data_IF_921688638870
#
_entry.id   IF_921688638870
#
_cell.length_a   1.000
_cell.length_b   1.000
_cell.length_c   1.000
_cell.angle_alpha   90.00
_cell.angle_beta   90.00
_cell.angle_gamma   90.00
#
_symmetry.space_group_name_H-M   'P 1'
#
loop_
_entity.id
_entity.type
_entity.pdbx_description
1 polymer ?
#
# COMPACT_ATOMS: atom_id res chain seq x y z
N UNK A 1 17.73 -0.24 7.25
CA UNK A 1 16.45 -0.44 7.37
C UNK A 1 16.06 -1.10 6.28
N UNK A 2 14.69 -1.94 6.51
CA UNK A 2 14.54 -2.82 4.87
C UNK A 2 12.93 -2.44 5.14
N UNK A 3 12.22 -2.20 3.91
CA UNK A 3 11.06 -2.05 4.03
C UNK A 3 10.08 -2.66 2.71
N UNK A 4 9.31 -3.31 3.23
CA UNK A 4 8.83 -4.19 2.28
C UNK A 4 7.37 -3.47 1.74
N UNK A 5 6.70 -3.14 0.51
CA UNK A 5 5.77 -2.14 0.28
C UNK A 5 4.83 -3.21 -0.74
N UNK A 6 3.83 -3.51 -0.73
CA UNK A 6 2.64 -4.06 -0.88
C UNK A 6 1.66 -3.45 -1.61
N UNK A 7 0.69 -3.51 -2.30
CA UNK A 7 -0.52 -2.33 -2.27
C UNK A 7 -1.58 -3.10 -3.17
N UNK A 8 -2.06 -2.52 -4.12
CA UNK A 8 -3.08 -2.06 -5.25
C UNK A 8 -2.53 -2.59 -6.15
N UNK A 9 -3.01 -3.07 -7.35
CA UNK A 9 -2.43 -2.47 -8.96
C UNK A 9 -2.72 -1.37 -9.05
N UNK A 10 -1.81 -0.46 -9.74
CA UNK A 10 -2.12 1.07 -9.93
C UNK A 10 -1.80 2.32 -8.58
N UNK A 11 -1.32 1.87 -7.37
CA UNK A 11 -1.10 2.38 -6.23
C UNK A 11 -0.37 3.05 -6.68
N UNK A 12 0.94 3.27 -7.54
CA UNK A 12 1.97 4.16 -7.56
C UNK A 12 3.22 3.48 -6.82
N UNK A 13 3.11 1.93 -6.81
CA UNK A 13 4.28 1.46 -5.35
C UNK A 13 5.92 1.97 -6.85
N UNK A 14 6.06 1.53 -7.43
CA UNK A 14 7.18 1.90 -8.17
C UNK A 14 7.71 3.21 -8.52
N UNK A 15 6.93 4.51 -8.42
CA UNK A 15 7.10 5.50 -8.53
C UNK A 15 7.31 5.93 -7.13
N UNK A 16 6.79 5.82 -5.94
CA UNK A 16 6.88 5.84 -4.56
C UNK A 16 8.79 5.28 -4.55
N UNK A 17 8.70 3.73 -4.70
CA UNK A 17 9.97 3.42 -5.11
C UNK A 17 11.08 4.16 -5.01
N UNK A 18 10.88 4.53 -6.28
CA UNK A 18 12.07 5.41 -7.01
C UNK A 18 11.93 6.80 -6.43
N UNK A 19 11.20 7.26 -5.40
CA UNK A 19 11.59 8.06 -4.38
C UNK A 19 12.15 8.18 -3.75
N UNK A 20 12.27 7.04 -2.84
CA UNK A 20 12.79 6.53 -1.95
C UNK A 20 13.88 5.97 -2.25
N UNK A 21 14.22 5.73 -3.16
CA UNK A 21 16.13 5.53 -3.82
C UNK A 21 16.74 7.07 -4.17
N UNK A 22 15.76 7.68 -5.12
CA UNK A 22 16.64 8.74 -5.11
C UNK A 22 16.79 9.88 -4.58
N UNK A 23 15.96 9.82 -3.10
CA UNK A 23 16.14 11.17 -2.27
C UNK A 23 16.28 10.35 -0.69
N UNK A 24 16.58 9.09 -0.14
CA UNK A 24 16.44 8.39 0.61
C UNK A 24 17.49 7.83 0.60
N UNK A 25 18.40 7.44 -0.64
CA UNK A 25 19.42 6.49 -0.54
C UNK A 25 19.35 4.68 -0.47
N UNK A 26 17.96 4.49 -0.91
CA UNK A 26 17.60 2.99 -0.83
C UNK A 26 17.97 2.46 -1.88
N UNK A 27 18.18 1.08 -1.66
CA UNK A 27 18.01 -0.19 -2.65
C UNK A 27 17.01 -0.66 -3.07
N UNK A 28 16.46 -0.78 -4.56
CA UNK A 28 15.20 -1.44 -4.68
C UNK A 28 15.57 -2.92 -5.14
N UNK A 29 15.01 -3.99 -4.35
CA UNK A 29 15.06 -5.10 -5.07
C UNK A 29 13.41 -5.20 -5.25
N UNK A 30 13.05 -5.70 -6.72
CA UNK A 30 11.47 -5.65 -7.17
C UNK A 30 11.79 -7.17 -7.62
N UNK A 31 10.64 -8.30 -6.82
CA UNK A 31 10.43 -9.34 -7.84
C UNK A 31 9.56 -9.47 -9.13
N UNK A 32 8.89 -8.12 -9.22
CA UNK A 32 8.40 -7.99 -10.86
C UNK A 32 9.71 -7.89 -11.53
N UNK A 33 10.80 -7.26 -11.30
CA UNK A 33 12.17 -7.36 -12.24
C UNK A 33 12.93 -8.90 -12.50
N UNK A 34 12.87 -9.35 -11.44
CA UNK A 34 13.23 -10.48 -11.22
C UNK A 34 12.75 -11.79 -12.32
N UNK A 35 11.20 -11.49 -11.84
CA UNK A 35 10.15 -12.26 -13.12
C UNK A 35 10.40 -12.13 -14.40
N UNK A 36 10.58 -10.81 -14.65
CA UNK A 36 11.03 -10.24 -16.33
C UNK A 36 12.61 -10.83 -16.48
N UNK A 37 12.94 -10.98 -16.12
CA UNK A 37 14.58 -11.41 -16.06
C UNK A 37 13.91 -13.15 -16.20
N UNK A 38 13.85 -13.49 -15.39
CA UNK A 38 13.30 -15.12 -15.85
C UNK A 38 12.84 -15.43 -16.82
N UNK A 39 11.53 -14.65 -17.21
CA UNK A 39 11.40 -14.66 -18.53
C UNK A 39 11.86 -14.83 -19.77
N UNK A 40 12.79 -13.42 -20.00
CA UNK A 40 13.82 -13.31 -20.26
C UNK A 40 14.76 -14.20 -20.90
N UNK A 41 15.68 -14.53 -19.60
CA UNK A 41 16.40 -15.90 -19.69
C UNK A 41 15.80 -17.15 -20.93
N UNK A 42 14.82 -17.58 -19.96
CA UNK A 42 13.77 -18.58 -20.54
C UNK A 42 13.46 -18.60 -22.56
N UNK A 43 13.65 -17.32 -22.73
CA UNK A 43 13.09 -16.90 -24.06
C UNK A 43 11.14 -16.68 -24.35
N UNK A 44 10.73 -16.36 -22.96
CA UNK A 44 9.27 -16.75 -23.09
C UNK A 44 8.42 -15.41 -22.60
N UNK A 45 7.82 -14.79 -23.23
CA UNK A 45 7.04 -14.02 -22.09
C UNK A 45 6.61 -13.33 -21.12
N UNK A 46 6.08 -12.43 -20.23
CA UNK A 46 6.02 -11.89 -18.84
C UNK A 46 4.94 -12.86 -18.79
N UNK A 47 3.67 -12.99 -19.73
CA UNK A 47 2.35 -13.59 -20.10
C UNK A 47 2.74 -15.18 -19.61
N UNK A 48 3.31 -15.43 -20.27
CA UNK A 48 3.89 -17.26 -20.18
C UNK A 48 4.70 -17.43 -19.09
N UNK A 49 5.37 -16.35 -18.37
CA UNK A 49 6.05 -16.52 -17.47
C UNK A 49 4.90 -16.45 -15.94
N UNK A 50 4.21 -15.93 -16.07
CA UNK A 50 3.21 -15.87 -15.57
C UNK A 50 2.08 -17.19 -15.46
N UNK A 51 1.85 -17.29 -16.10
CA UNK A 51 0.76 -19.09 -16.80
C UNK A 51 2.15 -20.32 -15.83
N UNK A 52 3.36 -19.91 -16.35
CA UNK A 52 4.30 -20.96 -15.51
C UNK A 52 4.14 -21.28 -14.66
N UNK A 53 4.51 -20.35 -13.34
CA UNK A 53 4.39 -19.52 -12.19
C UNK A 53 3.12 -20.30 -11.45
N UNK A 54 1.64 -20.11 -12.37
CA UNK A 54 0.09 -20.63 -11.99
C UNK A 54 0.08 -22.13 -11.80
N UNK A 55 1.30 -22.78 -12.68
CA UNK A 55 1.47 -24.34 -12.74
C UNK A 55 2.18 -24.66 -12.18
N UNK A 56 3.81 -24.05 -12.13
CA UNK A 56 4.69 -24.32 -11.21
C UNK A 56 5.13 -23.53 -10.27
N UNK A 57 5.05 -23.91 -8.73
CA UNK A 57 5.27 -23.26 -7.69
C UNK A 57 6.72 -23.40 -7.46
N UNK A 58 7.60 -24.00 -8.01
CA UNK A 58 9.14 -23.99 -7.94
C UNK A 58 9.68 -22.19 -8.15
N UNK A 59 9.06 -21.68 -9.31
CA UNK A 59 9.28 -20.35 -9.64
C UNK A 59 9.26 -19.29 -8.92
N UNK A 60 7.99 -19.78 -7.97
CA UNK A 60 7.39 -18.47 -7.05
C UNK A 60 8.42 -18.85 -5.63
N UNK A 61 8.65 -20.02 -5.48
CA UNK A 61 9.17 -20.31 -4.07
C UNK A 61 10.74 -20.03 -4.39
N UNK A 62 11.55 -20.15 -5.40
CA UNK A 62 12.72 -19.51 -5.93
C UNK A 62 13.17 -18.01 -5.72
N UNK A 63 12.02 -17.15 -5.65
CA UNK A 63 11.93 -15.39 -6.02
C UNK A 63 11.79 -15.40 -3.97
N UNK A 64 10.67 -16.18 -3.50
CA UNK A 64 10.83 -16.02 -1.96
C UNK A 64 11.72 -16.50 -1.23
N UNK A 65 12.41 -17.51 -1.64
CA UNK A 65 13.75 -17.88 -1.22
C UNK A 65 14.78 -16.90 -1.41
N UNK A 66 14.71 -16.24 -2.66
CA UNK A 66 15.72 -15.22 -2.85
C UNK A 66 15.57 -14.01 -1.89
N UNK A 67 14.12 -13.74 -1.50
CA UNK A 67 14.31 -12.44 -1.37
C UNK A 67 14.17 -12.59 0.41
N UNK A 68 14.04 -13.70 1.13
CA UNK A 68 14.49 -13.96 2.20
C UNK A 68 15.93 -14.06 2.25
N UNK A 69 16.72 -14.59 1.20
CA UNK A 69 18.25 -14.60 1.62
C UNK A 69 18.97 -13.77 1.50
N UNK A 70 18.30 -12.55 0.62
CA UNK A 70 18.76 -10.76 0.21
C UNK A 70 18.85 -10.04 1.09
N UNK A 71 17.28 -10.48 2.13
CA UNK A 71 17.74 -9.58 3.29
C UNK A 71 18.21 -9.69 4.73
N UNK A 72 18.48 -10.89 4.79
CA UNK A 72 19.22 -11.92 5.95
C UNK A 72 20.76 -11.62 5.71
N UNK A 73 21.02 -11.45 4.21
CA UNK A 73 22.57 -10.87 3.76
C UNK A 73 23.47 -9.31 4.16
N UNK A 74 21.96 -9.24 3.46
CA UNK A 74 22.41 -7.21 3.71
C UNK A 74 21.29 -6.82 4.88
N UNK A 75 21.66 -6.64 5.79
CA UNK A 75 20.88 -6.72 7.25
C UNK A 75 20.83 -4.94 7.81
N UNK A 76 22.27 -4.38 7.27
CA UNK A 76 23.03 -3.42 7.22
C UNK A 76 22.65 -2.46 6.13
N UNK A 77 21.86 -2.52 5.34
CA UNK A 77 21.37 -1.78 4.15
C UNK A 77 20.04 -1.37 4.32
N UNK A 78 19.94 -0.06 3.68
CA UNK A 78 18.70 0.28 3.12
C UNK A 78 18.47 -0.44 2.12
N UNK A 79 17.08 -1.24 2.52
CA UNK A 79 16.90 -1.92 0.84
C UNK A 79 15.20 -1.62 0.72
N UNK A 80 14.37 -1.48 -0.38
CA UNK A 80 12.82 -1.54 -0.14
C UNK A 80 12.73 -3.12 -1.24
N UNK A 81 12.04 -3.77 -0.59
CA UNK A 81 11.56 -4.67 -1.29
C UNK A 81 10.13 -4.72 -1.82
N UNK A 82 9.80 -4.40 -3.25
CA UNK A 82 8.81 -4.01 -4.08
C UNK A 82 8.45 -5.54 -4.39
N UNK A 83 7.36 -6.27 -3.11
CA UNK A 83 6.63 -7.92 -3.74
C UNK A 83 5.18 -7.59 -2.92
N UNK A 84 4.10 -8.45 -3.53
CA UNK A 84 3.47 -8.95 -3.41
C UNK A 84 3.69 -9.66 -1.81
N UNK A 85 4.29 -10.62 -1.68
CA UNK A 85 4.28 -11.18 -0.38
C UNK A 85 6.02 -11.01 0.51
N UNK A 86 6.87 -9.46 0.05
CA UNK A 86 7.73 -9.63 0.64
C UNK A 86 7.52 -9.39 2.35
N UNK A 87 6.79 -9.10 2.40
CA UNK A 87 6.06 -8.72 4.06
C UNK A 87 6.16 -9.98 5.09
N UNK A 88 5.45 -11.13 4.32
CA UNK A 88 6.47 -12.25 5.27
C UNK A 88 7.28 -13.29 5.17
N UNK A 89 8.27 -13.09 4.31
CA UNK A 89 9.34 -13.14 3.55
C UNK A 89 10.49 -12.88 4.66
N UNK A 90 10.26 -11.12 4.12
CA UNK A 90 11.69 -10.53 5.44
C UNK A 90 11.13 -10.02 6.36
N UNK A 91 11.62 -10.95 7.49
CA UNK A 91 10.98 -10.88 9.09
C UNK A 91 11.54 -9.63 9.56
N UNK A 92 12.99 -8.84 9.52
CA UNK A 92 13.35 -7.33 10.11
C UNK A 92 12.82 -6.22 8.68
N UNK A 93 11.06 -5.97 8.40
CA UNK A 93 11.22 -4.71 7.72
C UNK A 93 10.16 -4.30 8.24
N UNK A 94 9.44 -2.31 7.94
CA UNK A 94 8.39 -1.93 8.34
C UNK A 94 7.87 -2.27 6.95
N UNK A 95 6.56 -2.75 7.04
CA UNK A 95 6.03 -3.74 6.41
C UNK A 95 5.03 -2.18 5.67
N UNK A 96 4.42 -2.30 4.30
CA UNK A 96 3.42 -0.84 3.97
C UNK A 96 2.54 -1.83 2.88
N UNK A 97 1.34 -1.61 2.84
CA UNK A 97 0.77 -1.69 2.32
C UNK A 97 0.16 -0.39 1.60
N UNK A 98 0.15 0.23 0.12
CA UNK A 98 -0.18 1.19 -0.90
C UNK A 98 -1.95 0.94 -1.22
N UNK A 99 -2.65 1.26 -0.38
CA UNK A 99 -4.58 1.25 -1.21
C UNK A 99 -4.53 2.16 -2.21
N UNK A 100 -5.46 1.96 -3.14
CA UNK A 100 -5.52 3.15 -3.80
C UNK A 100 -7.36 2.64 -4.64
N UNK A 101 -8.26 3.87 -4.78
CA UNK A 101 -9.62 3.59 -4.99
C UNK A 101 -9.31 2.51 -6.65
N UNK A 102 -10.20 1.76 -6.97
CA UNK A 102 -10.47 0.89 -8.36
C UNK A 102 -10.28 1.94 -9.29
N UNK A 103 -11.31 3.24 -9.12
CA UNK A 103 -11.59 3.95 -10.11
C UNK A 103 -9.88 4.49 -10.85
N UNK A 104 -9.54 5.32 -9.26
CA UNK A 104 -7.96 5.88 -9.47
C UNK A 104 -7.26 4.90 -10.10
N UNK A 105 -7.25 3.88 -9.49
CA UNK A 105 -6.33 2.67 -10.19
C UNK A 105 -6.62 2.37 -11.58
N UNK A 106 -7.22 2.29 -12.14
CA UNK A 106 -8.16 1.97 -13.69
C UNK A 106 -7.37 3.27 -14.21
N UNK A 107 -7.67 4.82 -14.38
CA UNK A 107 -7.53 6.06 -14.35
C UNK A 107 -5.99 5.32 -14.47
N UNK A 108 -5.17 5.61 -13.76
CA UNK A 108 -3.43 5.35 -13.58
C UNK A 108 -3.30 4.50 -14.60
N UNK A 109 -3.72 3.41 -14.64
CA UNK A 109 -3.36 2.35 -15.39
C UNK A 109 -3.37 2.48 -16.96
N UNK A 110 -4.72 3.13 -17.48
CA UNK A 110 -4.67 3.61 -18.80
C UNK A 110 -4.04 4.69 -19.41
N UNK A 111 -3.76 5.24 -18.49
CA UNK A 111 -2.59 6.71 -18.88
C UNK A 111 -1.22 6.35 -18.60
N UNK A 112 -0.72 4.76 -18.52
CA UNK A 112 0.26 4.95 -18.05
C UNK A 112 0.95 3.66 -19.30
N UNK A 113 1.97 4.08 -19.97
CA UNK A 113 2.78 3.25 -21.22
C UNK A 113 3.51 2.27 -20.83
N UNK A 114 2.87 1.24 -19.99
CA UNK A 114 3.13 -0.38 -19.74
C UNK A 114 3.44 -0.93 -20.96
N UNK A 115 3.68 -0.60 -22.13
CA UNK A 115 3.30 -1.46 -23.21
C UNK A 115 2.39 -2.05 -24.13
N UNK A 116 2.38 -2.90 -24.50
CA UNK A 116 1.35 -2.93 -25.70
C UNK A 116 0.18 -3.89 -24.73
N UNK A 117 0.83 -4.84 -23.70
CA UNK A 117 0.13 -5.94 -22.96
C UNK A 117 -1.09 -5.21 -21.57
N UNK A 118 -1.34 -4.08 -21.44
CA UNK A 118 -2.37 -3.90 -20.81
C UNK A 118 -2.88 -2.31 -21.48
N UNK A 119 -3.70 -2.54 -22.29
CA UNK A 119 -4.00 -1.60 -23.14
C UNK A 119 -5.64 -1.59 -22.70
N UNK A 120 -6.16 -1.14 -22.26
CA UNK A 120 -8.07 -0.73 -21.75
C UNK A 120 -8.43 -0.43 -22.61
N UNK A 121 -9.67 -0.55 -23.30
CA UNK A 121 -10.19 0.64 -24.62
C UNK A 121 -11.19 1.23 -23.72
N UNK A 122 -11.57 0.71 -22.22
CA UNK A 122 -12.86 1.88 -21.51
C UNK A 122 -12.25 1.58 -20.10
N UNK A 123 -12.84 2.55 -19.05
CA UNK A 123 -12.70 2.96 -18.03
C UNK A 123 -13.01 1.54 -16.87
N UNK A 124 -14.38 1.54 -17.49
CA UNK A 124 -14.89 0.21 -17.08
C UNK A 124 -14.38 -1.70 -17.09
N UNK A 125 -13.38 -1.50 -18.34
CA UNK A 125 -12.52 -2.62 -18.85
C UNK A 125 -11.07 -3.09 -17.91
N UNK A 126 -10.76 -1.54 -17.49
CA UNK A 126 -9.21 -1.44 -16.80
C UNK A 126 -9.88 -2.17 -15.52
N UNK A 127 -10.85 -1.49 -14.93
CA UNK A 127 -11.50 -1.92 -13.51
C UNK A 127 -11.72 -3.17 -12.92
N UNK A 128 -12.96 -4.07 -14.46
CA UNK A 128 -12.95 -5.26 -14.23
C UNK A 128 -11.46 -6.07 -14.31
N UNK A 129 -10.72 -5.62 -15.32
CA UNK A 129 -9.67 -6.33 -15.40
C UNK A 129 -8.55 -6.39 -13.89
N UNK A 130 -8.68 -5.11 -13.85
CA UNK A 130 -7.73 -5.06 -12.22
C UNK A 130 -8.24 -5.93 -11.25
N UNK A 131 -9.52 -5.86 -11.12
CA UNK A 131 -10.13 -6.51 -9.88
C UNK A 131 -10.43 -8.24 -10.18
N UNK A 132 -10.43 -8.23 -11.47
CA UNK A 132 -9.90 -10.02 -11.47
C UNK A 132 -8.78 -9.99 -11.01
N UNK A 133 -7.94 -9.42 -11.43
CA UNK A 133 -6.50 -9.87 -11.11
C UNK A 133 -6.39 -9.96 -9.62
N UNK A 134 -6.47 -8.93 -9.07
CA UNK A 134 -6.46 -9.22 -7.60
C UNK A 134 -7.02 -10.32 -7.22
N UNK A 135 -8.20 -10.72 -7.86
CA UNK A 135 -9.10 -11.94 -7.16
C UNK A 135 -7.69 -13.00 -7.38
N UNK A 136 -7.54 -13.36 -8.50
CA UNK A 136 -6.69 -14.34 -8.82
C UNK A 136 -5.14 -14.12 -8.65
N UNK A 137 -4.20 -13.22 -7.92
CA UNK A 137 -3.53 -12.97 -6.94
C UNK A 137 -3.81 -13.39 -5.70
N UNK A 138 -4.58 -13.44 -5.16
CA UNK A 138 -5.04 -13.32 -3.40
C UNK A 138 -5.14 -14.91 -3.86
N UNK A 139 -6.27 -15.41 -4.49
CA UNK A 139 -6.34 -16.98 -4.05
C UNK A 139 -5.00 -17.42 -4.82
N UNK A 140 -4.63 -17.10 -5.61
CA UNK A 140 -3.20 -18.04 -5.67
C UNK A 140 -2.29 -17.96 -4.33
N UNK A 141 -2.26 -16.80 -3.93
CA UNK A 141 -1.31 -16.58 -2.56
C UNK A 141 -2.08 -16.87 -1.10
N UNK A 142 -3.52 -17.44 -1.42
CA UNK A 142 -4.18 -18.14 -0.13
C UNK A 142 -4.03 -19.97 -0.53
N UNK A 143 -3.87 -20.37 -2.00
CA UNK A 143 -3.64 -21.85 -2.17
C UNK A 143 -2.48 -22.44 -1.72
N UNK A 144 -1.36 -21.36 -1.92
CA UNK A 144 -0.07 -21.30 -1.54
C UNK A 144 0.36 -21.41 -0.32
N UNK A 145 0.14 -20.21 0.58
CA UNK A 145 0.68 -19.69 1.31
C UNK A 145 -0.06 -19.62 2.66
N UNK A 146 -1.54 -20.37 2.93
CA UNK A 146 -2.63 -19.41 3.13
C UNK A 146 -2.32 -18.16 4.15
N UNK A 147 -1.84 -17.65 2.88
CA UNK A 147 -1.79 -15.82 2.94
C UNK A 147 -3.03 -15.15 2.52
N UNK A 148 -3.65 -14.41 2.97
CA UNK A 148 -4.23 -13.18 2.85
C UNK A 148 -3.46 -11.71 2.91
N UNK A 149 -3.17 -10.87 1.70
CA UNK A 149 -2.35 -9.93 1.55
C UNK A 149 -3.04 -8.94 1.44
N UNK A 150 -4.63 -8.95 1.22
CA UNK A 150 -5.15 -7.76 1.76
C UNK A 150 -5.69 -7.82 3.10
N UNK A 151 -5.12 -8.79 3.94
CA UNK A 151 -5.48 -8.40 5.53
C UNK A 151 -4.79 -7.08 5.77
N UNK A 152 -4.64 -5.92 6.16
CA UNK A 152 -4.20 -4.91 6.79
C UNK A 152 -3.80 -4.95 7.72
N UNK A 153 -3.49 -6.14 8.85
CA UNK A 153 -3.28 -6.19 10.30
C UNK A 153 -2.00 -7.11 9.89
N UNK A 154 -1.36 -7.31 8.72
CA UNK A 154 -0.17 -7.91 7.97
C UNK A 154 0.75 -6.26 8.00
N UNK A 155 0.42 -5.26 8.08
CA UNK A 155 1.36 -4.42 7.46
C UNK A 155 1.61 -3.33 9.33
N UNK A 156 2.61 -2.47 8.67
CA UNK A 156 2.82 -1.68 9.95
C UNK A 156 2.30 -0.46 9.79
N UNK A 157 1.86 -0.28 8.15
CA UNK A 157 1.79 0.87 7.47
C UNK A 157 1.12 0.42 6.51
N UNK A 158 -0.80 1.11 6.65
CA UNK A 158 -1.80 1.10 5.34
C UNK A 158 -1.82 2.42 5.03
N UNK A 159 -1.44 2.87 4.02
CA UNK A 159 -1.50 3.96 3.74
C UNK A 159 -2.11 4.75 1.99
N UNK A 160 -3.15 5.56 2.33
CA UNK A 160 -4.16 5.70 0.64
C UNK A 160 -3.52 6.60 -0.09
N UNK A 161 -3.14 6.40 -1.37
CA UNK A 161 -2.50 6.92 -2.55
C UNK A 161 -3.75 7.21 -3.50
N UNK A 162 -4.60 7.67 -2.94
CA UNK A 162 -5.57 7.96 -3.99
C UNK A 162 -5.81 9.49 -4.81
N UNK A 163 -5.83 10.05 -3.51
CA UNK A 163 -5.68 11.69 -3.36
C UNK A 163 -4.44 12.61 -3.19
N UNK A 164 -3.35 11.91 -3.09
CA UNK A 164 -2.27 12.51 -2.86
C UNK A 164 -0.82 12.26 -3.65
N UNK A 165 -0.18 13.10 -3.71
CA UNK A 165 1.24 13.12 -4.69
C UNK A 165 2.03 11.99 -4.21
N UNK A 166 2.99 11.11 -4.92
CA UNK A 166 3.77 10.69 -4.46
C UNK A 166 4.79 10.91 -3.46
N UNK A 167 5.32 12.45 -3.67
CA UNK A 167 6.53 12.58 -2.38
C UNK A 167 5.83 12.95 -1.24
N UNK A 168 4.53 13.08 -1.43
CA UNK A 168 3.79 13.76 0.43
C UNK A 168 3.67 12.08 0.94
N UNK A 169 3.44 11.27 0.05
CA UNK A 169 3.00 9.76 0.59
C UNK A 169 4.63 9.25 1.04
N UNK A 170 5.67 9.27 -0.02
CA UNK A 170 6.89 9.15 0.35
C UNK A 170 7.33 9.69 1.48
N UNK A 171 7.22 10.95 2.17
CA UNK A 171 7.46 12.02 3.27
C UNK A 171 6.90 11.14 4.55
N UNK A 172 5.75 10.28 4.03
CA UNK A 172 5.18 9.95 5.24
C UNK A 172 5.38 9.02 5.64
N UNK A 173 5.61 8.01 4.75
CA UNK A 173 6.69 6.27 4.59
C UNK A 173 8.05 7.05 5.49
N UNK A 174 8.67 7.83 5.14
CA UNK A 174 9.91 7.96 5.71
C UNK A 174 9.80 8.23 7.58
N UNK A 175 8.76 9.08 7.16
CA UNK A 175 8.46 9.40 8.91
C UNK A 175 8.04 8.21 9.49
N UNK A 176 7.26 7.64 9.23
CA UNK A 176 6.82 6.55 10.01
C UNK A 176 7.60 5.40 9.82
N UNK A 177 8.40 5.05 9.28
CA UNK A 177 9.70 4.02 9.31
C UNK A 177 10.59 4.29 10.52
N UNK A 178 11.25 5.65 10.68
CA UNK A 178 12.30 6.41 11.16
C UNK A 178 11.64 6.02 12.93
N UNK A 179 9.99 6.57 12.95
CA UNK A 179 9.10 6.10 14.43
C UNK A 179 9.39 4.98 14.44
N UNK A 180 9.64 3.89 13.15
CA UNK A 180 9.14 2.24 13.95
C UNK A 180 10.88 1.84 14.19
N UNK A 181 11.55 2.36 13.53
CA UNK A 181 12.93 2.19 14.20
C UNK A 181 13.41 2.68 15.29
N UNK A 182 13.29 3.60 15.38
CA UNK A 182 13.00 4.17 17.25
C UNK A 182 12.26 3.37 18.34
N UNK A 183 11.24 2.89 17.81
CA UNK A 183 10.51 1.98 18.75
C UNK A 183 10.95 0.60 18.89
N UNK A 184 11.32 0.25 17.72
CA UNK A 184 12.23 -1.02 17.71
C UNK A 184 13.64 -1.13 18.10
N UNK A 185 14.41 -0.24 18.25
CA UNK A 185 15.41 -0.10 19.05
C UNK A 185 15.14 0.26 20.73
N UNK A 186 14.43 0.44 21.05
CA UNK A 186 14.02 1.14 22.46
C UNK A 186 12.91 -0.49 23.08
N UNK A 187 12.88 -1.15 21.89
CA UNK A 187 12.03 -2.23 23.32
C UNK A 187 13.02 -3.55 22.82
N UNK A 188 13.46 -4.10 23.92
CA UNK A 188 13.86 -5.30 23.95
C UNK A 188 12.72 -6.94 22.80
N UNK A 189 13.17 -7.00 22.25
CA UNK A 189 12.18 -8.11 21.09
C UNK A 189 11.56 -8.89 21.87
N UNK A 190 9.99 -9.06 22.06
CA UNK A 190 9.37 -9.81 22.21
C UNK A 190 8.69 -10.56 20.99
N UNK A 191 9.02 -11.49 21.16
CA UNK A 191 8.26 -12.32 19.76
C UNK A 191 7.07 -12.09 19.60
N UNK A 192 6.86 -11.40 18.27
CA UNK A 192 5.03 -11.22 18.64
C UNK A 192 5.13 -9.74 18.43
N UNK A 193 5.43 -9.11 18.49
CA UNK A 193 5.20 -7.47 18.65
C UNK A 193 5.49 -6.87 17.57
N UNK A 194 4.29 -6.82 16.35
CA UNK A 194 4.34 -6.66 15.27
C UNK A 194 4.10 -5.12 15.18
N UNK A 195 5.01 -4.10 16.12
CA UNK A 195 5.07 -2.91 15.98
C UNK A 195 3.54 -2.14 15.60
N UNK A 196 3.59 -1.02 15.68
CA UNK A 196 2.44 0.26 14.77
C UNK A 196 2.02 -0.16 14.21
N UNK A 197 0.15 -0.82 14.06
CA UNK A 197 -0.66 -0.93 12.66
C UNK A 197 -1.18 0.31 13.09
N UNK A 198 -0.88 0.80 11.71
CA UNK A 198 -1.60 2.42 11.15
C UNK A 198 -2.10 2.32 10.05
N UNK A 199 -3.34 2.71 9.88
CA UNK A 199 -4.11 2.62 8.29
C UNK A 199 -4.16 4.28 8.62
N UNK A 200 -3.83 4.83 7.14
CA UNK A 200 -4.08 6.21 6.98
C UNK A 200 -5.02 6.17 5.56
N UNK A 201 -5.83 6.76 5.89
CA UNK A 201 -7.02 7.39 4.80
C UNK A 201 -7.20 8.65 4.31
N UNK A 202 -7.64 8.84 2.83
CA UNK A 202 -7.55 10.14 2.86
C UNK A 202 -8.77 11.01 3.12
N UNK A 203 -9.02 12.17 4.27
CA UNK A 203 -10.22 12.70 4.50
C UNK A 203 -11.80 12.11 3.16
N UNK A 204 -11.17 12.30 2.01
CA UNK A 204 -11.92 12.68 0.47
C UNK A 204 -11.94 11.27 0.14
N UNK A 205 -11.71 10.03 0.22
CA UNK A 205 -12.70 9.11 0.84
C UNK A 205 -13.28 8.53 1.43
N UNK A 206 -13.06 9.11 2.69
CA UNK A 206 -14.55 8.72 3.80
C UNK A 206 -15.51 9.79 3.68
N UNK A 207 -15.64 11.00 2.95
CA UNK A 207 -16.58 11.98 3.33
C UNK A 207 -17.50 11.47 2.02
N UNK A 208 -18.54 11.36 2.15
CA UNK A 208 -19.92 11.11 1.20
C UNK A 208 -20.80 12.80 1.37
N UNK A 209 -20.51 13.31 0.27
CA UNK A 209 -21.09 14.53 0.21
C UNK A 209 -22.60 14.61 -0.04
N UNK A 210 -22.91 13.50 -0.27
CA UNK A 210 -24.53 13.20 0.26
C UNK A 210 -24.91 13.24 1.38
N UNK A 211 -24.28 12.87 2.33
CA UNK A 211 -24.65 12.55 4.01
C UNK A 211 -24.71 14.14 4.55
N UNK A 212 -25.91 14.80 4.59
CA UNK A 212 -26.20 16.28 5.35
C UNK A 212 -26.05 15.99 6.45
N UNK A 213 -25.01 16.56 7.25
CA UNK A 213 -23.87 16.93 8.39
C UNK A 213 -25.10 18.38 8.26
N UNK A 214 -25.92 18.41 9.16
CA UNK A 214 -26.28 19.80 9.74
C UNK A 214 -25.30 20.35 10.17
N UNK A 215 -25.30 21.87 9.83
CA UNK A 215 -24.12 22.62 10.30
C UNK A 215 -24.14 23.06 11.69
N UNK A 216 -23.58 21.85 12.50
CA UNK A 216 -22.87 22.07 13.35
C UNK A 216 -22.19 23.55 13.84
N UNK A 217 -22.37 24.38 14.83
CA UNK A 217 -21.99 25.15 15.10
C UNK A 217 -20.44 25.01 15.34
N UNK A 218 -19.54 24.09 15.91
CA UNK A 218 -18.61 23.56 16.19
C UNK A 218 -17.78 23.41 14.47
N UNK A 219 -18.77 23.37 13.49
CA UNK A 219 -17.92 22.73 12.09
C UNK A 219 -16.67 23.54 12.04
N UNK A 220 -16.57 25.04 11.89
CA UNK A 220 -16.15 25.86 11.62
C UNK A 220 -14.86 26.08 12.72
N UNK A 221 -14.56 26.09 13.71
CA UNK A 221 -13.75 25.95 14.73
C UNK A 221 -12.76 25.13 14.41
N UNK A 222 -13.68 23.62 14.38
CA UNK A 222 -12.54 22.30 14.09
C UNK A 222 -12.20 22.71 12.80
N UNK A 223 -12.54 23.17 12.14
CA UNK A 223 -11.86 23.35 9.85
C UNK A 223 -10.80 24.57 10.46
N UNK A 224 -10.72 25.33 11.33
CA UNK A 224 -9.70 26.16 11.19
C UNK A 224 -8.43 24.98 12.60
N UNK A 225 -9.05 24.82 12.90
CA UNK A 225 -7.93 23.77 13.93
C UNK A 225 -7.22 22.90 12.95
N UNK A 226 -8.15 22.48 12.02
CA UNK A 226 -7.64 21.13 11.52
C UNK A 226 -6.60 21.51 10.68
N UNK A 227 -6.93 23.08 9.89
CA UNK A 227 -5.66 23.53 9.08
C UNK A 227 -4.44 23.78 9.16
N UNK A 228 -3.80 23.69 10.74
CA UNK A 228 -2.74 23.34 11.14
C UNK A 228 -2.13 21.95 11.13
N UNK A 229 -2.59 21.27 10.45
CA UNK A 229 -2.06 19.87 10.60
C UNK A 229 -1.51 19.66 9.21
N UNK A 230 -0.78 18.96 9.26
CA UNK A 230 0.43 18.62 8.59
C UNK A 230 0.36 17.61 7.68
N UNK A 231 0.16 16.18 8.02
CA UNK A 231 0.35 14.84 7.48
C UNK A 231 -1.08 14.07 8.11
N UNK A 232 -1.36 14.01 8.97
CA UNK A 232 -2.35 13.27 9.81
C UNK A 232 -3.31 13.62 10.77
N UNK A 233 -4.39 13.71 11.27
CA UNK A 233 -4.86 14.43 12.68
C UNK A 233 -4.78 13.23 13.90
N UNK A 234 -4.51 13.71 14.89
CA UNK A 234 -4.43 12.65 16.33
C UNK A 234 -5.57 12.24 16.38
N UNK A 235 -6.22 11.80 15.98
CA UNK A 235 -7.31 11.30 16.03
C UNK A 235 -8.03 9.97 15.52
N UNK A 236 -8.21 9.00 16.15
CA UNK A 236 -8.45 7.97 15.25
C UNK A 236 -9.82 7.58 15.07
N UNK A 237 -10.73 7.65 13.68
CA UNK A 237 -11.43 7.47 13.12
C UNK A 237 -12.18 5.88 13.29
N UNK A 238 -13.53 5.59 13.75
CA UNK A 238 -13.81 4.20 13.62
C UNK A 238 -14.33 3.59 12.17
N UNK A 239 -14.25 2.90 11.30
CA UNK A 239 -14.91 2.62 9.77
C UNK A 239 -15.02 1.15 9.53
N UNK A 240 -16.30 1.17 8.81
CA UNK A 240 -16.33 -0.39 8.16
C UNK A 240 -16.05 -0.32 6.90
N UNK A 241 -15.26 -1.44 6.71
CA UNK A 241 -14.42 -1.45 4.83
C UNK A 241 -15.51 -2.93 4.45
N UNK A 242 -16.45 -2.33 3.16
CA UNK A 242 -16.88 -2.88 2.46
C UNK A 242 -16.17 -3.23 0.65
N UNK A 243 -15.59 -4.14 0.34
CA UNK A 243 -14.44 -4.23 -0.61
C UNK A 243 -13.65 -3.05 -1.04
N UNK A 244 -13.70 -1.63 -1.47
CA UNK A 244 -13.02 -0.77 -2.30
C UNK A 244 -13.74 0.30 -1.48
N UNK A 245 -14.73 0.30 -1.00
CA UNK A 245 -15.33 1.62 0.33
C UNK A 245 -15.07 1.48 1.24
N UNK A 246 -15.17 2.55 2.23
CA UNK A 246 -15.52 2.84 3.61
C UNK A 246 -16.44 3.45 3.96
N UNK A 247 -17.04 3.50 5.28
CA UNK A 247 -18.34 3.78 5.81
C UNK A 247 -17.85 4.23 7.11
N UNK A 248 -17.86 5.38 7.45
CA UNK A 248 -17.58 6.47 8.91
C UNK A 248 -18.45 5.31 9.65
N UNK A 249 -18.61 5.25 10.98
CA UNK A 249 -19.10 4.51 11.96
C UNK A 249 -19.47 5.62 13.24
N UNK A 250 -18.24 6.34 13.42
CA UNK A 250 -18.16 7.71 13.69
C UNK A 250 -17.49 8.67 13.34
N UNK A 251 -17.62 9.92 14.26
CA UNK A 251 -16.82 10.89 14.20
C UNK A 251 -16.73 11.38 12.77
N UNK A 252 -18.04 11.35 11.48
CA UNK A 252 -18.04 11.97 10.85
C UNK A 252 -18.22 13.19 10.75
N UNK A 253 -18.42 14.42 12.00
CA UNK A 253 -18.39 15.80 11.87
C UNK A 253 -16.47 16.02 11.54
N UNK A 254 -15.78 15.45 11.99
CA UNK A 254 -14.30 15.06 12.34
C UNK A 254 -13.97 15.22 10.57
N UNK A 255 -14.54 14.05 9.98
CA UNK A 255 -14.29 13.61 8.49
C UNK A 255 -14.46 14.98 7.87
N UNK A 256 -15.66 15.73 8.17
CA UNK A 256 -16.22 16.81 7.10
C UNK A 256 -15.05 17.57 7.27
N UNK A 257 -14.70 18.05 8.74
CA UNK A 257 -13.84 19.06 9.17
C UNK A 257 -12.67 18.83 8.17
N UNK A 258 -11.99 17.39 8.26
CA UNK A 258 -10.38 17.18 7.76
C UNK A 258 -10.35 17.60 6.10
N UNK A 259 -11.45 17.29 5.52
CA UNK A 259 -12.06 17.59 4.06
C UNK A 259 -12.20 18.61 3.74
N UNK A 260 -12.68 19.59 4.42
CA UNK A 260 -12.79 20.84 4.22
C UNK A 260 -11.61 21.47 4.16
N UNK A 261 -10.60 21.25 5.33
CA UNK A 261 -9.29 22.06 6.13
C UNK A 261 -8.11 21.07 4.86
N UNK A 262 -8.42 20.51 4.39
CA UNK A 262 -7.46 19.77 3.03
C UNK A 262 -6.28 18.69 4.51
N UNK A 263 -7.05 18.36 5.22
CA UNK A 263 -5.77 17.25 5.82
C UNK A 263 -5.05 16.17 5.42
N UNK A 264 -4.23 15.64 5.03
CA UNK A 264 -4.07 14.92 3.81
C UNK A 264 -4.49 13.42 4.21
N UNK A 265 -4.70 13.41 5.70
CA UNK A 265 -4.90 11.96 6.43
C UNK A 265 -5.66 11.51 7.39
N UNK A 266 -6.35 11.05 7.76
CA UNK A 266 -7.14 11.15 8.86
C UNK A 266 -6.78 9.29 9.66
N UNK A 267 -6.05 8.94 11.05
CA UNK A 267 -5.89 7.20 11.47
C UNK A 267 -7.27 7.07 11.22
N UNK A 268 -7.35 5.44 10.23
CA UNK A 268 -8.49 4.81 10.61
C UNK A 268 -8.44 3.55 11.76
N UNK A 269 -9.39 3.08 12.20
CA UNK A 269 -9.51 1.73 12.55
C UNK A 269 -11.06 1.00 12.00
N UNK A 270 -10.50 -0.29 11.56
CA UNK A 270 -11.75 -1.19 11.02
C UNK A 270 -11.94 -1.94 12.00
N UNK A 271 -13.62 -1.51 11.87
CA UNK A 271 -14.79 -2.09 12.93
C UNK A 271 -14.97 -4.02 11.85
#
# INVERSE_FOLDING_TARGET
>A
MHITITGNLGSGKSTICKILEDKYGFEIYSTGKVQRELAREMNITTLEMNQLMCSDRKYDTMIDDATARISRENRDKNIIFDSRLAWHFVEQSFKIFLSVSLNVAAERVMNDNRGKEEKYATLKEARDMLAARAATEDKRYKDMYNLNYFDFSNYNLVIDSTYHTPEKIASIIMQEAKNFETVMKEKVYEAGNQGINRILLSPKRLYNKTVEIAEAADLKDLVEEYKKVTNYLDKTIAVHKSGDEYTVINGLLEVKAAALAEVPYIPVRLD
#
